data_IF_658779382949
#
_entry.id   IF_658779382949
#
_cell.length_a   1.000
_cell.length_b   1.000
_cell.length_c   1.000
_cell.angle_alpha   90.00
_cell.angle_beta   90.00
_cell.angle_gamma   90.00
#
_symmetry.space_group_name_H-M   'P 1'
#
loop_
_entity.id
_entity.type
_entity.pdbx_description
1 polymer ?
#
# COMPACT_ATOMS: atom_id res chain seq x y z
N UNK A 1 -18.72 -1.75 25.16
CA UNK A 1 -18.49 -3.37 24.36
C UNK A 1 -17.88 -3.26 22.85
N UNK A 2 -16.45 -3.44 22.69
CA UNK A 2 -15.38 -3.62 21.41
C UNK A 2 -16.16 -4.66 20.72
N UNK A 3 -16.83 -4.75 19.77
CA UNK A 3 -17.51 -5.44 18.60
C UNK A 3 -15.53 -6.46 18.22
N UNK A 4 -15.38 -8.07 18.80
CA UNK A 4 -14.58 -8.41 18.67
C UNK A 4 -14.22 -8.69 17.08
N UNK A 5 -13.42 -8.13 16.56
CA UNK A 5 -13.22 -7.77 14.81
C UNK A 5 -13.00 -9.81 14.42
N UNK A 6 -13.84 -9.54 13.57
CA UNK A 6 -13.33 -11.20 13.35
C UNK A 6 -12.43 -11.61 11.83
N UNK A 7 -11.32 -11.71 12.45
CA UNK A 7 -10.00 -11.78 11.04
C UNK A 7 -10.41 -12.80 10.78
N UNK A 8 -10.06 -13.06 9.24
CA UNK A 8 -10.36 -14.18 8.42
C UNK A 8 -9.36 -15.36 8.63
N UNK A 9 -8.25 -14.96 8.93
CA UNK A 9 -7.27 -16.37 9.20
C UNK A 9 -6.63 -15.84 10.25
N UNK A 10 -5.99 -17.01 10.72
CA UNK A 10 -5.19 -17.33 12.09
C UNK A 10 -3.85 -15.95 11.60
N UNK A 11 -3.28 -15.90 10.49
CA UNK A 11 -2.15 -14.83 10.43
C UNK A 11 -2.62 -13.63 10.47
N UNK A 12 -3.41 -12.96 9.74
CA UNK A 12 -4.09 -12.43 9.50
C UNK A 12 -4.48 -11.40 11.43
N UNK A 13 -4.32 -12.49 12.04
CA UNK A 13 -5.24 -12.20 13.69
C UNK A 13 -3.63 -11.72 14.25
N UNK A 14 -2.53 -12.91 14.15
CA UNK A 14 -1.39 -12.93 14.72
C UNK A 14 -0.91 -11.44 14.26
N UNK A 15 -0.56 -10.96 12.83
CA UNK A 15 -0.41 -9.62 12.52
C UNK A 15 -1.33 -8.42 12.99
N UNK A 16 -2.52 -8.16 13.06
CA UNK A 16 -3.27 -7.78 14.04
C UNK A 16 -2.64 -7.62 15.54
N UNK A 17 -2.58 -8.48 16.07
CA UNK A 17 -2.19 -8.79 17.26
C UNK A 17 -1.08 -8.09 17.62
N UNK A 18 0.22 -8.12 17.07
CA UNK A 18 1.45 -7.73 16.87
C UNK A 18 0.75 -6.03 16.91
N UNK A 19 0.49 -5.42 15.21
CA UNK A 19 0.15 -4.40 15.36
C UNK A 19 -0.34 -3.35 16.94
N UNK A 20 -1.50 -3.88 17.48
CA UNK A 20 -1.80 -3.63 18.83
C UNK A 20 -0.95 -3.91 19.70
N UNK A 21 -0.24 -4.27 19.58
CA UNK A 21 0.49 -4.50 21.06
C UNK A 21 1.43 -3.80 20.88
N UNK A 22 2.01 -3.05 19.63
CA UNK A 22 3.11 -1.99 18.98
C UNK A 22 2.08 -0.20 18.89
N UNK A 23 1.17 -0.09 19.34
CA UNK A 23 -0.15 1.00 19.55
C UNK A 23 0.61 1.33 18.09
N UNK A 24 0.49 0.56 17.05
CA UNK A 24 0.31 1.07 15.45
C UNK A 24 -0.98 1.22 15.01
N UNK A 25 -1.66 2.54 14.95
CA UNK A 25 -2.86 2.00 14.42
C UNK A 25 -2.85 1.70 13.12
N UNK A 26 -4.30 1.03 12.89
CA UNK A 26 -4.87 -0.04 11.90
C UNK A 26 -6.06 -0.03 11.47
N UNK A 27 -6.40 0.22 10.24
CA UNK A 27 -8.27 -0.27 9.49
C UNK A 27 -8.10 -1.50 8.85
N UNK A 28 -8.09 -2.50 9.14
CA UNK A 28 -8.62 -4.03 8.93
C UNK A 28 -9.63 -3.79 7.88
N UNK A 29 -9.63 -4.23 6.86
CA UNK A 29 -10.57 -4.82 5.06
C UNK A 29 -10.81 -3.14 4.89
N UNK A 30 -10.21 -2.01 4.46
CA UNK A 30 -10.14 -0.48 4.52
C UNK A 30 -10.61 -0.64 3.11
N UNK A 31 -11.65 -0.29 2.26
CA UNK A 31 -11.56 -0.03 1.00
C UNK A 31 -10.95 1.00 0.32
N UNK A 32 -10.08 0.26 -0.60
CA UNK A 32 -8.88 1.14 -1.04
C UNK A 32 -9.43 1.75 -2.86
N UNK A 33 -9.78 2.79 -3.20
CA UNK A 33 -9.98 2.56 -4.49
C UNK A 33 -8.32 2.50 -5.11
N UNK A 34 -8.42 1.93 -6.67
CA UNK A 34 -7.09 1.40 -7.15
C UNK A 34 -7.47 1.81 -8.78
N UNK A 35 -7.19 2.11 -9.61
CA UNK A 35 -7.21 2.17 -11.43
C UNK A 35 -6.52 0.58 -11.37
N UNK A 36 -7.33 -0.28 -12.05
CA UNK A 36 -6.66 -1.42 -12.64
C UNK A 36 -7.25 -1.58 -14.11
N UNK A 37 -6.62 -1.96 -14.89
CA UNK A 37 -6.73 -1.67 -16.37
C UNK A 37 -7.87 -0.50 -16.69
N UNK A 38 -7.11 0.62 -16.35
CA UNK A 38 -8.38 2.08 -16.68
C UNK A 38 -9.33 1.94 -16.39
N UNK A 39 -10.05 0.99 -15.31
CA UNK A 39 -11.21 1.27 -14.63
C UNK A 39 -10.59 1.44 -13.23
N UNK A 40 -11.56 2.03 -12.51
CA UNK A 40 -11.91 2.42 -10.74
C UNK A 40 -12.29 1.63 -10.35
N UNK A 41 -11.44 1.10 -9.48
CA UNK A 41 -11.97 -0.61 -8.83
C UNK A 41 -11.96 -0.41 -6.74
N UNK A 42 -12.80 -0.60 -5.96
CA UNK A 42 -12.74 -1.14 -5.12
C UNK A 42 -11.53 -2.53 -4.49
N UNK A 43 -10.55 -2.08 -4.01
CA UNK A 43 -9.95 -3.45 -3.39
C UNK A 43 -10.33 -2.89 -1.82
N UNK A 44 -9.55 -4.43 -1.28
CA UNK A 44 -10.16 -4.82 0.02
C UNK A 44 -8.36 -5.37 0.69
N UNK A 45 -7.70 -4.44 1.24
CA UNK A 45 -6.41 -4.76 1.49
C UNK A 45 -6.57 -5.40 3.19
N UNK A 46 -6.01 -6.53 3.72
CA UNK A 46 -5.82 -7.55 4.87
C UNK A 46 -5.88 -5.60 5.90
N UNK A 47 -5.10 -5.11 5.99
CA UNK A 47 -4.30 -3.79 6.71
C UNK A 47 -4.08 -2.52 6.03
N UNK A 48 -4.60 -1.31 6.16
CA UNK A 48 -4.42 0.05 5.75
C UNK A 48 -3.39 0.44 7.10
N UNK A 49 -2.82 1.02 7.53
CA UNK A 49 -1.77 1.61 8.28
C UNK A 49 -2.03 2.94 8.23
N UNK A 50 -1.65 3.77 9.43
CA UNK A 50 -1.36 5.97 8.99
C UNK A 50 -0.59 5.49 7.46
N UNK A 51 -1.33 6.94 7.21
CA UNK A 51 -0.27 7.22 5.97
C UNK A 51 -0.51 6.75 4.79
N UNK A 52 -1.08 5.64 5.04
CA UNK A 52 -1.74 5.19 3.32
C UNK A 52 -0.65 3.73 3.10
N UNK A 53 -0.20 3.32 4.01
CA UNK A 53 0.82 1.88 3.99
C UNK A 53 0.06 0.91 4.05
N UNK A 54 -0.19 0.12 2.69
CA UNK A 54 -0.75 -1.09 2.85
C UNK A 54 0.46 -2.66 3.36
N UNK A 55 -0.57 -3.51 4.40
CA UNK A 55 0.61 -4.28 4.62
C UNK A 55 -1.18 -5.73 3.92
N UNK A 56 -0.51 -6.84 3.14
CA UNK A 56 -1.73 -7.89 2.98
C UNK A 56 -0.28 -9.14 3.04
N UNK A 57 -1.19 -9.86 3.73
CA UNK A 57 -0.83 -11.82 3.37
C UNK A 57 -1.28 -12.66 2.34
N UNK A 58 0.19 -12.56 2.28
CA UNK A 58 -0.60 -13.66 0.75
C UNK A 58 -0.15 -15.00 1.04
N UNK A 59 -1.29 -15.76 1.75
CA UNK A 59 -1.69 -16.94 2.35
C UNK A 59 -0.99 -17.93 1.63
N UNK A 60 -1.34 -18.52 0.20
CA UNK A 60 -1.32 -19.80 -0.09
C UNK A 60 -0.19 -19.57 -1.37
N UNK A 61 0.85 -20.15 -1.37
CA UNK A 61 2.13 -20.69 -2.00
C UNK A 61 1.47 -22.06 -2.83
N UNK A 62 1.62 -22.21 -3.99
CA UNK A 62 1.95 -23.34 -4.98
C UNK A 62 1.31 -23.14 -6.08
N UNK A 63 -0.22 -22.60 -6.68
CA UNK A 63 -0.04 -23.03 -7.98
C UNK A 63 -0.02 -21.48 -8.62
N UNK A 64 0.27 -21.62 -10.26
CA UNK A 64 0.36 -20.36 -11.13
C UNK A 64 -0.36 -19.20 -11.14
N UNK A 65 -1.93 -19.68 -11.25
CA UNK A 65 -2.74 -18.40 -10.95
C UNK A 65 -3.04 -17.76 -9.83
N UNK A 66 -2.79 -18.21 -8.62
CA UNK A 66 -2.58 -17.45 -7.51
C UNK A 66 -1.01 -16.51 -7.79
N UNK A 67 -0.26 -16.95 -8.06
CA UNK A 67 1.02 -16.16 -8.52
C UNK A 67 0.48 -14.98 -9.08
N UNK A 68 0.23 -15.56 -10.40
CA UNK A 68 -0.57 -14.31 -11.21
C UNK A 68 -1.79 -13.21 -10.68
N UNK A 69 -2.69 -13.71 -10.09
CA UNK A 69 -2.84 -12.82 -9.14
C UNK A 69 -2.48 -11.72 -8.00
N UNK A 70 -1.36 -12.24 -7.45
CA UNK A 70 -0.17 -11.86 -6.81
C UNK A 70 0.64 -10.57 -7.34
N UNK A 71 1.29 -11.02 -8.25
CA UNK A 71 1.78 -10.20 -9.11
C UNK A 71 1.03 -9.02 -10.01
N UNK A 72 -0.52 -9.82 -10.05
CA UNK A 72 -0.72 -8.35 -10.70
C UNK A 72 -1.60 -7.88 -9.87
N UNK A 73 -2.11 -7.92 -8.32
CA UNK A 73 -2.39 -7.29 -7.36
C UNK A 73 -0.96 -6.51 -7.01
N UNK A 74 0.51 -6.81 -7.31
CA UNK A 74 1.39 -5.69 -6.63
C UNK A 74 1.59 -4.63 -7.84
N UNK A 75 0.96 -5.73 -9.45
CA UNK A 75 1.82 -4.23 -10.42
C UNK A 75 0.91 -3.04 -9.91
N UNK A 76 -0.39 -3.00 -9.82
CA UNK A 76 -1.69 -2.20 -9.67
C UNK A 76 -1.40 -1.65 -8.75
N UNK A 77 -1.05 -2.08 -7.38
CA UNK A 77 -0.53 -1.24 -5.94
C UNK A 77 0.32 0.07 -6.59
N UNK A 78 1.71 -0.66 -7.09
CA UNK A 78 2.70 0.12 -7.71
C UNK A 78 2.19 1.27 -8.57
N UNK A 79 1.90 1.17 -9.39
CA UNK A 79 0.96 1.35 -11.01
C UNK A 79 -0.04 2.72 -10.16
N UNK A 80 -0.55 2.69 -8.56
CA UNK A 80 -1.44 3.40 -8.04
C UNK A 80 -0.52 4.20 -7.30
N UNK A 81 0.90 4.30 -7.16
CA UNK A 81 1.73 4.64 -5.95
C UNK A 81 1.53 4.43 -4.52
N UNK A 82 0.69 3.49 -3.69
CA UNK A 82 0.23 2.80 -3.39
C UNK A 82 1.31 1.95 -2.80
N UNK A 83 2.32 2.30 -1.42
CA UNK A 83 3.10 1.82 -0.61
C UNK A 83 2.56 0.50 -0.45
N UNK A 84 3.10 -0.88 -0.15
CA UNK A 84 2.31 -2.28 -0.42
C UNK A 84 3.75 -3.01 0.78
N UNK A 85 3.41 -3.25 2.12
CA UNK A 85 4.14 -4.58 2.63
C UNK A 85 3.61 -5.81 2.71
N UNK A 86 3.79 -6.63 2.41
CA UNK A 86 4.18 -7.90 1.89
C UNK A 86 4.21 -8.93 2.78
N UNK A 87 3.63 -10.39 3.55
CA UNK A 87 3.33 -10.76 4.35
C UNK A 87 3.50 -12.41 3.52
N UNK A 88 4.32 -13.27 3.40
CA UNK A 88 4.06 -14.90 3.11
C UNK A 88 4.21 -15.70 4.31
N UNK A 89 3.44 -16.91 3.97
CA UNK A 89 3.95 -17.52 5.18
C UNK A 89 5.27 -18.05 5.12
N UNK A 90 6.10 -17.72 4.61
CA UNK A 90 7.32 -18.33 4.99
C UNK A 90 8.23 -17.06 5.61
N UNK A 91 7.22 -16.21 5.46
CA UNK A 91 7.87 -14.89 6.65
C UNK A 91 7.46 -14.85 7.90
N UNK A 92 6.36 -15.45 7.83
CA UNK A 92 5.95 -15.84 9.58
C UNK A 92 6.56 -16.71 10.37
N UNK A 93 7.37 -17.22 10.11
CA UNK A 93 7.66 -18.08 10.77
C UNK A 93 9.20 -18.00 11.61
N UNK A 94 8.93 -18.92 13.05
CA UNK A 94 10.36 -17.99 13.67
C UNK A 94 10.18 -16.67 14.07
N UNK A 95 10.90 -15.64 14.56
CA UNK A 95 11.47 -14.63 14.73
C UNK A 95 10.90 -13.80 13.56
N UNK A 96 9.52 -13.54 13.17
CA UNK A 96 8.99 -12.97 12.09
C UNK A 96 8.79 -11.16 12.72
N UNK A 97 7.83 -11.19 14.01
CA UNK A 97 7.46 -9.87 14.37
C UNK A 97 8.83 -8.98 13.91
N UNK A 98 10.33 -8.98 14.43
CA UNK A 98 11.20 -7.92 14.81
C UNK A 98 11.27 -7.36 13.57
N UNK A 99 11.76 -8.98 11.99
CA UNK A 99 11.72 -8.70 10.66
C UNK A 99 10.68 -7.37 9.90
N UNK A 100 9.42 -7.68 10.49
CA UNK A 100 8.17 -7.20 10.10
C UNK A 100 8.47 -5.91 10.49
N UNK A 101 8.39 -5.32 11.73
CA UNK A 101 8.49 -3.92 12.16
C UNK A 101 9.93 -3.46 11.86
N UNK A 102 11.16 -3.71 11.41
CA UNK A 102 12.63 -3.67 10.87
C UNK A 102 11.76 -2.94 9.48
N UNK A 103 11.28 -3.93 8.74
CA UNK A 103 10.68 -3.43 7.36
C UNK A 103 9.97 -2.55 7.25
N UNK A 104 8.64 -2.14 8.02
CA UNK A 104 7.35 -1.22 8.37
C UNK A 104 8.69 -0.13 8.27
N UNK A 105 9.27 -0.22 9.53
CA UNK A 105 10.20 1.21 10.06
C UNK A 105 10.67 1.83 8.67
N UNK A 106 11.69 1.07 8.19
CA UNK A 106 12.53 1.34 6.52
C UNK A 106 11.47 1.47 5.41
N UNK A 107 10.29 1.02 5.70
CA UNK A 107 9.57 1.37 4.55
C UNK A 107 8.85 2.87 4.56
N UNK A 108 8.70 3.26 6.00
CA UNK A 108 8.17 4.65 6.53
C UNK A 108 8.96 5.47 6.83
N UNK A 109 10.25 5.63 6.67
CA UNK A 109 11.55 6.44 6.26
C UNK A 109 12.22 6.42 4.81
N UNK A 110 12.00 5.40 4.32
CA UNK A 110 12.15 6.07 2.77
C UNK A 110 11.02 6.37 1.98
N UNK A 111 9.62 6.76 2.87
CA UNK A 111 8.68 7.49 2.09
C UNK A 111 8.65 9.15 2.57
N UNK A 112 9.10 9.03 4.15
CA UNK A 112 9.45 10.10 4.35
C UNK A 112 10.83 11.10 3.74
N UNK A 113 11.69 10.37 3.57
CA UNK A 113 12.66 11.04 2.45
C UNK A 113 12.11 11.10 1.25
N UNK A 114 11.16 10.27 0.18
CA UNK A 114 10.93 10.82 -0.45
C UNK A 114 10.09 12.20 -0.77
N UNK A 115 9.89 12.18 0.07
CA UNK A 115 8.91 13.70 0.23
C UNK A 115 9.18 14.93 0.69
N UNK A 116 10.43 14.11 1.39
CA UNK A 116 11.36 15.61 1.54
C UNK A 116 12.34 15.85 0.70
N UNK A 117 13.13 15.01 0.02
CA UNK A 117 13.45 14.94 -1.53
C UNK A 117 12.88 15.88 -2.40
N UNK A 118 11.52 15.88 -3.20
CA UNK A 118 10.80 16.32 -3.37
C UNK A 118 10.56 17.56 -3.45
N UNK A 119 10.19 17.81 -2.03
CA UNK A 119 9.99 19.39 -1.53
C UNK A 119 11.39 20.46 -1.51
N UNK A 120 12.37 19.60 -1.33
CA UNK A 120 13.87 20.51 -1.35
C UNK A 120 14.10 20.64 -3.13
N UNK A 121 13.71 19.79 -4.32
CA UNK A 121 13.59 20.59 -5.08
C UNK A 121 13.02 21.49 -5.95
N UNK A 122 14.52 22.75 -6.37
CA UNK A 122 13.73 24.31 -6.69
C UNK A 122 12.32 23.66 -7.63
N UNK A 123 11.29 24.59 -7.73
CA UNK A 123 10.14 24.76 -8.77
C UNK A 123 11.06 25.22 -10.07
N UNK A 124 11.82 24.37 -10.60
CA UNK A 124 11.85 24.52 -12.28
C UNK A 124 10.63 25.31 -12.44
N UNK A 125 10.75 26.42 -13.07
CA UNK A 125 9.78 27.34 -14.02
C UNK A 125 9.55 26.38 -15.48
N UNK A 126 8.66 26.02 -15.90
CA UNK A 126 8.87 25.66 -17.26
C UNK A 126 9.74 26.53 -18.17
N UNK A 127 10.34 26.54 -19.00
CA UNK A 127 10.81 27.48 -19.72
C UNK A 127 9.79 27.70 -20.75
N UNK A 128 9.31 29.24 -20.88
CA UNK A 128 8.64 29.58 -21.61
C UNK A 128 8.77 29.79 -23.16
N UNK A 129 7.90 28.53 -23.35
CA UNK A 129 7.80 28.08 -24.67
C UNK A 129 6.39 27.81 -25.07
N UNK A 130 5.92 29.22 -26.10
CA UNK A 130 4.78 29.63 -27.50
C UNK A 130 3.52 28.75 -26.87
N UNK A 131 2.72 29.29 -25.74
CA UNK A 131 1.41 29.24 -25.99
C UNK A 131 1.27 29.79 -27.10
N UNK A 132 1.00 28.68 -28.49
CA UNK A 132 0.23 28.98 -29.94
C UNK A 132 -1.22 29.41 -29.68
N UNK A 133 -1.55 30.06 -29.98
CA UNK A 133 -3.02 30.52 -30.43
C UNK A 133 -4.00 29.35 -30.79
N UNK A 134 -4.84 28.99 -29.84
CA UNK A 134 -6.26 28.47 -30.27
C UNK A 134 -7.26 29.58 -29.84
N UNK A 135 -8.54 30.17 -30.99
CA UNK A 135 -9.22 30.83 -30.69
C UNK A 135 -10.88 30.39 -29.98
N UNK A 136 -11.14 31.49 -29.34
CA UNK A 136 -12.27 30.77 -28.71
C UNK A 136 -13.55 30.87 -29.17
N UNK A 137 -14.01 29.78 -28.91
CA UNK A 137 -15.27 29.38 -29.41
C UNK A 137 -16.57 30.89 -28.32
N UNK A 138 -16.96 31.16 -28.83
CA UNK A 138 -18.17 32.28 -28.40
C UNK A 138 -19.53 31.73 -28.55
N UNK A 139 -20.45 31.48 -27.19
CA UNK A 139 -21.78 31.19 -27.27
C UNK A 139 -22.45 32.13 -27.63
#
# INVERSE_FOLDING_TARGET
MTEQQKYRSKPERDIADLLTKYDIPFIYEKPTAVVDDGKTKLWYPDFTLAYGLLVEYFGVNGNQGYRDRTKHKLKVYRENQIPVLQLYPQNMQGNWEPKFLSRLDKTLENQVKDYRTRIARPFCAPSSGQYSHRPVYQQ
#
